data_IF_367994651890
#
_entry.id   IF_367994651890
#
_cell.length_a   1.000
_cell.length_b   1.000
_cell.length_c   1.000
_cell.angle_alpha   90.00
_cell.angle_beta   90.00
_cell.angle_gamma   90.00
#
_symmetry.space_group_name_H-M   'P 1'
#
loop_
_entity.id
_entity.type
_entity.pdbx_description
1 polymer ?
#
# COMPACT_ATOMS: atom_id res chain seq x y z
N UNK A 1 -33.59 57.75 -18.51
CA UNK A 1 -33.33 56.20 -18.25
C UNK A 1 -32.57 55.20 -18.82
N UNK A 2 -32.54 55.33 -19.99
CA UNK A 2 -32.39 54.11 -21.21
C UNK A 2 -30.94 54.32 -21.32
N UNK A 3 -30.42 55.08 -21.34
CA UNK A 3 -28.52 55.11 -21.83
C UNK A 3 -27.73 54.25 -20.76
N UNK A 4 -28.03 53.84 -19.58
CA UNK A 4 -27.05 53.39 -18.70
C UNK A 4 -27.14 51.85 -18.71
N UNK A 5 -28.14 51.21 -19.49
CA UNK A 5 -28.18 49.83 -19.66
C UNK A 5 -27.54 49.29 -20.76
N UNK A 6 -27.01 50.01 -21.89
CA UNK A 6 -26.19 49.50 -22.74
C UNK A 6 -24.77 49.49 -22.67
N UNK A 7 -24.10 50.54 -21.77
CA UNK A 7 -22.91 50.66 -21.49
C UNK A 7 -22.51 49.22 -20.54
N UNK A 8 -22.89 48.85 -19.76
CA UNK A 8 -22.87 47.76 -19.18
C UNK A 8 -23.09 46.26 -19.62
N UNK A 9 -23.55 46.20 -20.99
CA UNK A 9 -23.54 44.84 -21.64
C UNK A 9 -22.16 45.06 -22.65
N UNK A 10 -21.34 46.18 -22.89
CA UNK A 10 -20.60 45.82 -24.08
C UNK A 10 -19.26 45.53 -22.97
N UNK A 11 -19.21 45.99 -21.50
CA UNK A 11 -18.06 45.77 -20.58
C UNK A 11 -18.01 44.67 -20.01
N UNK A 12 -19.18 43.91 -19.87
CA UNK A 12 -19.13 42.37 -19.84
C UNK A 12 -18.78 41.54 -20.52
N UNK A 13 -19.24 42.04 -22.08
CA UNK A 13 -18.55 41.31 -23.35
C UNK A 13 -16.94 40.90 -23.67
N UNK A 14 -16.43 42.25 -23.26
CA UNK A 14 -15.23 42.55 -22.86
C UNK A 14 -14.47 41.89 -22.15
N UNK A 15 -14.79 41.47 -21.18
CA UNK A 15 -14.45 40.78 -19.86
C UNK A 15 -14.38 39.27 -20.91
N UNK A 16 -15.64 38.82 -21.24
CA UNK A 16 -15.61 37.40 -21.48
C UNK A 16 -14.53 36.71 -22.69
N UNK A 17 -14.35 38.34 -23.69
CA UNK A 17 -13.46 38.17 -24.43
C UNK A 17 -12.09 37.66 -23.84
N UNK A 18 -11.50 39.17 -23.01
CA UNK A 18 -10.07 38.95 -22.31
C UNK A 18 -9.97 37.72 -21.40
N UNK A 19 -11.12 36.74 -21.23
CA UNK A 19 -10.93 35.59 -20.42
C UNK A 19 -10.59 34.64 -21.44
N UNK A 20 -11.66 34.08 -22.61
CA UNK A 20 -11.02 33.33 -23.80
C UNK A 20 -10.06 33.86 -24.19
N UNK A 21 -9.15 34.77 -24.51
CA UNK A 21 -7.97 34.75 -24.97
C UNK A 21 -7.20 34.38 -24.03
N UNK A 22 -7.63 34.55 -22.95
CA UNK A 22 -6.21 34.28 -21.74
C UNK A 22 -6.25 32.03 -21.49
N UNK A 23 -8.07 31.43 -21.54
CA UNK A 23 -7.78 30.32 -22.11
C UNK A 23 -6.94 29.48 -23.28
N UNK A 24 -7.35 30.34 -24.44
CA UNK A 24 -6.51 30.18 -25.31
C UNK A 24 -4.66 30.17 -25.26
N UNK A 25 -4.20 30.88 -24.85
CA UNK A 25 -2.74 30.82 -24.54
C UNK A 25 -2.68 30.66 -23.18
N UNK A 26 -2.23 29.63 -22.46
CA UNK A 26 -1.83 29.17 -21.32
C UNK A 26 -0.45 29.80 -20.86
N UNK A 27 0.48 30.09 -21.60
CA UNK A 27 1.41 31.07 -21.12
C UNK A 27 1.90 32.35 -20.90
N UNK A 28 -0.03 33.03 -21.04
CA UNK A 28 -0.05 34.45 -20.66
C UNK A 28 -0.18 35.28 -21.90
N UNK A 29 -0.90 36.22 -21.85
CA UNK A 29 -1.44 37.10 -22.81
C UNK A 29 -0.68 38.97 -22.71
N UNK A 30 0.23 39.32 -23.70
CA UNK A 30 0.73 40.51 -23.53
C UNK A 30 -0.42 41.74 -23.74
N UNK A 31 -0.46 43.04 -22.93
CA UNK A 31 -1.26 43.98 -23.59
C UNK A 31 -1.42 44.32 -25.00
N UNK A 32 -0.07 44.12 -25.77
CA UNK A 32 -0.41 44.33 -27.15
C UNK A 32 -1.21 42.86 -27.98
N UNK A 33 -1.19 41.78 -27.09
CA UNK A 33 -2.19 40.54 -27.84
C UNK A 33 -3.36 40.80 -27.63
N UNK A 34 -4.01 41.88 -26.32
CA UNK A 34 -5.52 41.81 -26.00
C UNK A 34 -5.69 43.10 -27.36
N UNK A 35 -4.40 44.16 -27.34
CA UNK A 35 -4.83 45.18 -28.47
C UNK A 35 -5.44 44.60 -29.57
N UNK A 36 -4.54 43.48 -30.22
CA UNK A 36 -4.71 43.23 -31.61
C UNK A 36 -6.02 42.67 -31.61
N UNK A 37 -6.60 42.06 -30.70
CA UNK A 37 -7.73 40.97 -30.62
C UNK A 37 -8.60 41.51 -30.34
N UNK A 38 -8.94 43.18 -29.79
CA UNK A 38 -9.85 44.18 -29.41
C UNK A 38 -9.63 45.47 -30.16
N UNK A 39 -9.61 45.59 -31.47
CA UNK A 39 -9.28 46.78 -31.87
C UNK A 39 -10.13 47.81 -31.50
N UNK A 40 -11.67 47.35 -31.36
CA UNK A 40 -12.89 48.87 -31.67
C UNK A 40 -12.55 49.20 -30.03
N UNK A 41 -12.27 49.07 -29.28
CA UNK A 41 -12.24 49.34 -27.97
C UNK A 41 -11.36 50.53 -27.22
N UNK A 42 -11.53 51.30 -26.40
CA UNK A 42 -10.81 52.84 -26.23
C UNK A 42 -10.00 52.17 -25.16
N UNK A 43 -8.58 52.55 -24.74
CA UNK A 43 -7.46 52.18 -24.29
C UNK A 43 -8.20 51.92 -22.27
N UNK A 44 -9.13 53.13 -21.87
CA UNK A 44 -9.81 53.58 -20.40
C UNK A 44 -10.41 51.96 -20.21
N UNK A 45 -11.32 51.77 -21.35
CA UNK A 45 -12.38 50.76 -20.91
C UNK A 45 -11.46 49.25 -20.67
N UNK A 46 -10.54 49.44 -21.48
CA UNK A 46 -9.41 48.20 -21.56
C UNK A 46 -8.77 48.19 -20.04
N UNK A 47 -8.15 49.02 -19.55
CA UNK A 47 -7.98 49.14 -18.55
C UNK A 47 -8.57 48.86 -17.21
N UNK A 48 -9.88 49.36 -17.37
CA UNK A 48 -10.67 48.76 -16.46
C UNK A 48 -10.93 47.96 -16.38
N UNK A 49 -11.91 47.30 -17.58
CA UNK A 49 -12.21 45.58 -17.73
C UNK A 49 -10.93 44.79 -17.02
N UNK A 50 -9.69 44.98 -17.53
CA UNK A 50 -8.94 44.63 -16.85
C UNK A 50 -8.59 44.53 -15.37
N UNK A 51 -8.90 45.37 -14.46
CA UNK A 51 -8.81 46.15 -13.43
C UNK A 51 -9.72 45.30 -12.55
N UNK A 52 -11.06 45.56 -13.15
CA UNK A 52 -12.65 44.59 -12.98
C UNK A 52 -11.80 43.15 -12.37
N UNK A 53 -11.53 42.18 -13.96
CA UNK A 53 -10.84 41.16 -13.67
C UNK A 53 -9.93 40.53 -12.67
N UNK A 54 -8.88 41.94 -12.84
CA UNK A 54 -7.78 41.45 -10.92
C UNK A 54 -8.35 41.64 -10.40
N UNK A 55 -9.27 42.49 -9.79
CA UNK A 55 -10.25 42.27 -8.95
C UNK A 55 -11.18 41.12 -8.46
N UNK A 56 -11.74 40.75 -9.30
CA UNK A 56 -12.53 39.44 -9.32
C UNK A 56 -11.47 37.90 -9.36
N UNK A 57 -10.30 38.15 -9.45
CA UNK A 57 -9.46 37.57 -9.39
C UNK A 57 -9.26 36.53 -10.29
N UNK A 58 -10.20 36.49 -11.60
CA UNK A 58 -9.92 35.41 -12.61
C UNK A 58 -8.97 35.10 -13.57
N UNK A 59 -7.90 36.88 -13.40
CA UNK A 59 -6.60 36.85 -14.10
C UNK A 59 -5.74 37.14 -13.06
N UNK A 60 -4.23 36.58 -13.08
CA UNK A 60 -2.91 36.98 -12.59
C UNK A 60 -2.11 37.95 -13.86
N UNK A 61 -1.53 38.67 -13.25
CA UNK A 61 -0.26 39.73 -13.82
C UNK A 61 0.96 39.04 -13.15
N UNK A 62 1.87 38.89 -14.52
CA UNK A 62 3.41 38.66 -14.45
C UNK A 62 3.92 39.10 -15.12
N UNK A 63 5.29 39.59 -14.59
CA UNK A 63 6.39 40.48 -15.41
C UNK A 63 6.61 39.33 -15.94
N UNK A 64 6.72 39.80 -17.57
CA UNK A 64 7.41 39.39 -18.72
C UNK A 64 8.92 39.75 -19.25
N UNK A 65 9.78 39.25 -19.33
CA UNK A 65 11.12 40.04 -20.06
C UNK A 65 10.48 41.21 -20.91
N UNK A 66 9.73 41.25 -21.76
CA UNK A 66 9.20 42.40 -23.01
C UNK A 66 7.80 43.00 -22.54
N UNK A 67 7.42 43.02 -20.58
CA UNK A 67 6.22 43.51 -20.31
C UNK A 67 5.09 42.89 -19.66
N UNK A 68 3.87 43.46 -19.02
CA UNK A 68 3.03 42.48 -18.03
C UNK A 68 2.11 41.64 -19.18
N UNK A 69 2.09 40.28 -18.64
CA UNK A 69 1.78 39.33 -19.27
C UNK A 69 0.16 38.66 -18.06
N UNK A 70 -0.86 38.48 -19.00
CA UNK A 70 -1.95 38.16 -18.15
C UNK A 70 -2.27 36.62 -18.41
N UNK A 71 -2.51 36.24 -17.58
CA UNK A 71 -2.68 34.28 -17.57
C UNK A 71 -3.99 34.54 -16.29
N UNK A 72 -4.71 33.16 -17.14
CA UNK A 72 -5.75 32.82 -16.30
C UNK A 72 -5.25 32.22 -15.12
N UNK A 73 -6.55 32.44 -13.93
CA UNK A 73 -6.03 32.15 -12.85
C UNK A 73 -6.73 30.78 -12.56
N UNK A 74 -5.82 29.58 -12.67
CA UNK A 74 -7.15 28.09 -12.20
C UNK A 74 -7.70 27.97 -11.31
N UNK A 75 -9.07 27.50 -11.48
CA UNK A 75 -9.76 27.64 -10.20
C UNK A 75 -9.65 26.62 -8.97
N UNK A 76 -8.36 25.80 -9.19
CA UNK A 76 -8.18 24.72 -8.52
C UNK A 76 -7.57 25.96 -7.48
N UNK A 77 -6.63 26.75 -7.88
CA UNK A 77 -6.03 27.62 -6.61
C UNK A 77 -7.35 28.65 -5.93
N UNK A 78 -8.27 28.64 -6.02
CA UNK A 78 -9.49 29.72 -5.46
C UNK A 78 -10.23 29.74 -4.75
N UNK A 79 -9.82 27.94 -4.30
CA UNK A 79 -10.76 27.58 -2.88
C UNK A 79 -10.10 27.75 -1.75
N UNK A 80 -9.00 28.74 -1.72
CA UNK A 80 -7.81 28.74 -0.94
C UNK A 80 -8.14 30.67 -0.79
N UNK A 81 -9.42 31.24 -0.32
CA UNK A 81 -9.18 32.84 0.37
C UNK A 81 -9.32 32.72 1.96
N UNK A 82 -7.50 33.51 2.06
CA UNK A 82 -6.92 33.69 3.28
C UNK A 82 -6.21 32.77 4.06
N UNK A 83 -5.38 31.96 2.69
CA UNK A 83 -4.32 30.97 2.99
C UNK A 83 -2.99 31.74 2.87
N UNK A 84 -2.15 31.75 4.21
CA UNK A 84 -0.34 32.13 4.20
C UNK A 84 0.22 31.56 3.44
N UNK A 85 0.84 32.17 3.02
CA UNK A 85 2.02 31.82 1.42
C UNK A 85 2.18 30.48 1.83
N UNK A 86 3.37 29.98 2.64
CA UNK A 86 3.32 29.01 3.56
C UNK A 86 2.84 27.74 3.41
N UNK A 87 1.48 28.07 3.27
CA UNK A 87 0.55 27.23 3.57
C UNK A 87 0.08 26.51 2.10
N UNK A 88 0.19 27.38 1.09
CA UNK A 88 0.11 27.28 -0.36
C UNK A 88 1.03 26.64 -0.57
N UNK A 89 2.40 26.52 -0.30
CA UNK A 89 3.53 26.29 -1.06
C UNK A 89 3.54 24.53 -0.14
N UNK A 90 2.93 24.44 0.62
CA UNK A 90 3.03 23.01 1.68
C UNK A 90 1.79 22.01 0.55
N UNK A 91 0.48 23.14 0.51
CA UNK A 91 -0.07 21.94 -0.46
C UNK A 91 0.08 21.88 -1.45
N UNK A 92 1.24 22.41 -2.40
CA UNK A 92 1.27 22.38 -3.84
C UNK A 92 2.80 21.22 -3.33
N UNK A 93 3.11 21.29 -2.68
CA UNK A 93 4.17 20.23 -2.56
C UNK A 93 3.65 18.75 -2.50
N UNK A 94 2.53 18.48 -1.60
CA UNK A 94 1.79 17.36 -1.50
C UNK A 94 1.33 17.21 -2.84
N UNK A 95 0.51 18.20 -3.07
CA UNK A 95 0.02 17.75 -4.51
C UNK A 95 0.89 16.92 -5.61
N UNK A 96 2.19 17.67 -5.64
CA UNK A 96 3.90 17.00 -6.20
C UNK A 96 3.57 16.05 -6.08
N UNK A 97 3.14 15.28 -5.03
CA UNK A 97 3.88 14.07 -4.74
C UNK A 97 3.06 12.48 -5.05
N UNK A 98 1.78 13.14 -5.47
CA UNK A 98 0.41 12.09 -5.73
C UNK A 98 0.05 11.04 -4.95
N UNK A 99 0.40 9.64 -5.37
CA UNK A 99 -0.39 8.84 -4.35
C UNK A 99 0.55 8.02 -3.24
N UNK A 100 2.07 8.21 -3.73
CA UNK A 100 2.73 7.94 -3.36
C UNK A 100 2.85 8.90 -1.29
N UNK A 101 2.48 10.10 -1.64
CA UNK A 101 2.31 11.14 -0.55
C UNK A 101 3.87 11.44 -0.03
N UNK A 102 3.90 12.01 0.73
CA UNK A 102 5.41 12.54 1.32
C UNK A 102 5.20 13.01 2.85
N UNK A 103 6.56 12.52 3.22
CA UNK A 103 6.93 12.82 4.52
C UNK A 103 7.16 14.12 4.75
N UNK A 104 6.84 13.67 6.13
CA UNK A 104 6.74 15.44 7.15
C UNK A 104 8.17 15.91 6.71
N UNK A 105 9.49 14.61 7.16
CA UNK A 105 11.08 15.38 6.70
C UNK A 105 11.24 16.08 5.85
N UNK A 106 10.75 15.61 4.30
CA UNK A 106 10.70 16.13 3.01
C UNK A 106 10.21 17.22 2.78
N UNK A 107 8.88 17.15 3.34
CA UNK A 107 8.10 18.69 3.45
C UNK A 107 8.62 19.59 3.93
N UNK A 108 9.35 19.56 4.94
CA UNK A 108 10.78 20.54 5.64
C UNK A 108 11.53 20.97 4.86
N UNK A 109 12.49 19.66 4.03
CA UNK A 109 13.53 20.18 3.10
C UNK A 109 12.82 20.98 2.21
N UNK A 110 11.58 20.73 1.80
CA UNK A 110 11.64 21.41 -0.29
C UNK A 110 10.99 22.80 0.37
N UNK A 111 9.97 23.11 2.11
CA UNK A 111 9.45 23.87 2.29
C UNK A 111 10.55 25.43 2.99
N UNK A 112 12.05 24.75 3.37
CA UNK A 112 12.53 25.45 4.22
C UNK A 112 12.02 26.32 5.52
N UNK A 113 11.46 25.54 6.03
CA UNK A 113 10.22 26.02 7.12
C UNK A 113 10.47 25.25 8.33
N UNK A 114 10.60 25.96 9.59
CA UNK A 114 10.65 24.72 10.69
C UNK A 114 9.69 24.25 11.31
N UNK A 115 10.28 23.03 11.94
CA UNK A 115 9.13 21.86 11.90
C UNK A 115 8.03 22.22 12.62
N UNK A 116 7.93 23.36 13.84
CA UNK A 116 7.00 23.67 14.77
C UNK A 116 5.69 24.21 13.54
N UNK A 117 6.28 24.89 12.58
CA UNK A 117 5.31 25.81 11.11
C UNK A 117 4.72 24.87 10.44
N UNK A 118 5.51 23.85 9.68
CA UNK A 118 5.14 23.14 9.66
C UNK A 118 3.75 21.93 9.67
N UNK A 119 4.20 21.58 10.74
CA UNK A 119 3.20 21.03 12.27
C UNK A 119 1.61 21.47 12.08
N UNK A 120 1.91 23.04 11.95
CA UNK A 120 0.63 23.97 12.58
C UNK A 120 -0.08 24.09 10.95
N UNK A 121 0.67 23.97 9.61
CA UNK A 121 0.40 24.39 8.57
C UNK A 121 -0.57 22.50 8.14
N UNK A 122 -0.03 21.37 8.32
CA UNK A 122 -0.76 20.27 8.23
C UNK A 122 -1.67 19.73 8.77
N UNK A 123 -1.49 19.98 10.16
CA UNK A 123 -2.75 20.20 10.84
C UNK A 123 -4.16 20.86 10.61
N UNK A 124 -3.75 22.25 10.27
CA UNK A 124 -5.20 23.08 9.63
C UNK A 124 -5.57 22.68 8.06
N UNK A 125 -4.53 22.00 7.53
CA UNK A 125 -4.78 21.31 6.41
C UNK A 125 -5.62 19.58 6.13
N UNK A 126 -5.06 19.53 7.36
CA UNK A 126 -5.78 18.19 7.89
C UNK A 126 -7.15 18.40 8.27
N UNK A 127 -7.46 19.07 9.03
CA UNK A 127 -9.13 19.52 9.72
C UNK A 127 -9.71 20.46 8.27
N UNK A 128 -9.42 20.93 7.63
CA UNK A 128 -9.78 21.15 6.34
C UNK A 128 -10.26 19.96 5.07
N UNK A 129 -10.03 19.35 5.47
CA UNK A 129 -10.00 17.80 4.64
C UNK A 129 -9.35 18.16 3.23
N UNK A 130 -8.47 18.93 3.74
CA UNK A 130 -7.90 18.66 2.23
C UNK A 130 -6.51 17.83 1.85
N UNK A 131 -6.00 17.66 2.69
CA UNK A 131 -4.93 16.50 2.76
C UNK A 131 -5.28 15.23 3.89
N UNK A 132 -5.36 14.10 3.72
CA UNK A 132 -5.10 13.01 4.48
C UNK A 132 -3.73 12.37 4.89
N UNK A 133 -3.42 11.69 6.07
CA UNK A 133 -2.55 11.08 6.88
C UNK A 133 -2.34 9.88 6.95
N UNK A 134 -1.50 9.05 6.44
CA UNK A 134 -1.46 7.62 6.14
C UNK A 134 -0.22 7.45 7.17
N UNK A 135 -0.07 6.37 7.08
CA UNK A 135 1.07 5.47 7.76
C UNK A 135 1.87 4.67 7.02
N UNK A 136 2.77 4.41 6.73
CA UNK A 136 3.47 3.83 5.80
C UNK A 136 3.85 2.61 6.32
N UNK A 137 3.08 1.27 5.69
CA UNK A 137 3.05 0.07 6.18
C UNK A 137 4.85 -0.50 6.01
N UNK A 138 5.63 0.28 5.52
CA UNK A 138 7.15 -0.48 4.83
C UNK A 138 8.08 0.14 5.96
N UNK A 139 7.76 1.70 6.31
CA UNK A 139 7.90 2.26 7.51
C UNK A 139 7.27 2.68 8.30
N UNK A 140 6.72 1.71 9.76
CA UNK A 140 5.52 1.97 10.45
C UNK A 140 5.39 3.39 11.52
N UNK A 141 6.96 3.67 11.55
CA UNK A 141 6.99 4.78 12.00
C UNK A 141 6.82 6.38 11.40
N UNK A 142 7.09 6.11 10.16
CA UNK A 142 6.57 7.05 9.32
C UNK A 142 4.69 7.67 8.67
N UNK A 143 4.90 8.64 9.01
CA UNK A 143 3.62 9.19 8.30
C UNK A 143 3.55 9.93 7.16
N UNK A 144 2.95 9.54 6.35
CA UNK A 144 3.19 10.33 4.82
C UNK A 144 1.31 11.43 4.86
N UNK A 145 2.03 12.13 3.67
CA UNK A 145 0.64 13.09 3.74
C UNK A 145 0.48 13.14 2.00
N UNK A 146 -1.22 13.28 2.00
CA UNK A 146 -1.58 13.20 0.66
C UNK A 146 -2.46 13.98 0.31
N UNK A 147 -3.04 14.05 -0.94
CA UNK A 147 -4.25 14.39 -0.98
C UNK A 147 -5.71 13.65 -0.21
N UNK A 148 -6.64 14.85 0.09
CA UNK A 148 -7.57 13.90 0.55
C UNK A 148 -8.63 12.83 -0.65
N UNK A 149 -8.29 13.22 -2.03
CA UNK A 149 -9.44 12.71 -3.04
C UNK A 149 -8.50 11.60 -3.68
N UNK A 150 -7.18 11.61 -3.35
CA UNK A 150 -6.32 10.40 -3.46
C UNK A 150 -6.02 8.80 -2.94
N UNK A 151 -6.62 8.06 -3.58
CA UNK A 151 -6.34 6.89 -2.89
C UNK A 151 -4.75 6.65 -2.63
N UNK A 152 -3.88 5.99 -1.42
CA UNK A 152 -2.43 5.39 -1.44
C UNK A 152 -2.04 4.37 -2.36
N UNK A 153 -0.89 4.36 -2.76
CA UNK A 153 -0.33 3.42 -3.28
C UNK A 153 -0.13 2.21 -2.84
N UNK A 154 -0.70 1.34 -3.32
CA UNK A 154 -0.26 -0.03 -2.72
C UNK A 154 1.13 -0.42 -2.14
N UNK A 155 2.19 0.17 -2.66
CA UNK A 155 3.54 0.54 -1.78
C UNK A 155 3.68 1.03 -0.69
N UNK A 156 2.67 2.19 -0.43
CA UNK A 156 2.05 2.82 1.18
C UNK A 156 1.38 1.66 2.17
N UNK A 157 0.36 1.29 1.43
CA UNK A 157 -0.98 0.36 1.74
C UNK A 157 -0.32 -0.96 2.26
N UNK A 158 0.96 -1.39 2.20
CA UNK A 158 1.20 -2.65 1.47
C UNK A 158 0.10 -3.82 0.94
N UNK A 159 -0.91 -3.16 0.59
CA UNK A 159 -1.61 -4.22 -0.54
C UNK A 159 -2.76 -4.47 0.42
N UNK A 160 -3.27 -6.08 0.25
CA UNK A 160 -4.65 -6.67 0.31
C UNK A 160 -4.42 -7.15 1.85
N UNK A 161 -2.92 -6.86 2.57
CA UNK A 161 -2.80 -8.14 3.39
C UNK A 161 -2.83 -7.36 4.65
N UNK A 162 -2.92 -6.64 4.52
CA UNK A 162 -2.62 -5.14 5.84
C UNK A 162 -4.39 -4.08 6.02
N UNK A 163 -4.47 -4.62 7.15
CA UNK A 163 -5.51 -3.18 7.63
C UNK A 163 -5.18 -2.85 9.08
N UNK A 164 -5.46 -1.38 8.78
CA UNK A 164 -5.24 -0.56 9.95
C UNK A 164 -3.63 -0.46 10.42
N UNK A 165 -2.76 -0.97 9.25
CA UNK A 165 -0.83 -0.76 9.45
C UNK A 165 -0.77 -2.43 10.40
N UNK A 166 -1.59 -3.63 10.56
CA UNK A 166 -1.35 -4.62 11.14
C UNK A 166 -1.47 -5.79 9.86
N UNK A 167 -0.52 -6.30 9.67
CA UNK A 167 -0.42 -7.83 9.28
C UNK A 167 -1.63 -8.81 9.88
N UNK A 168 -2.46 -8.96 8.55
CA UNK A 168 -4.00 -10.08 8.67
C UNK A 168 -3.35 -11.67 8.64
N UNK A 169 -2.42 -12.04 9.83
CA UNK A 169 -2.12 -13.26 9.60
C UNK A 169 -3.55 -13.95 9.80
N UNK A 170 -4.38 -14.18 10.20
CA UNK A 170 -5.43 -15.32 10.40
C UNK A 170 -5.98 -14.82 9.13
N UNK A 171 -6.41 -14.36 8.42
CA UNK A 171 -6.96 -14.24 7.03
C UNK A 171 -6.03 -14.54 6.02
N UNK A 172 -4.89 -14.48 6.09
CA UNK A 172 -3.87 -15.13 5.22
C UNK A 172 -4.09 -16.36 4.72
N UNK A 173 -4.29 -16.86 6.26
CA UNK A 173 -4.59 -18.41 6.60
C UNK A 173 -5.47 -19.04 6.10
N UNK A 174 -6.68 -18.49 6.17
CA UNK A 174 -8.23 -18.71 6.42
C UNK A 174 -7.67 -19.02 4.41
N UNK A 175 -7.24 -17.65 3.92
CA UNK A 175 -7.53 -18.09 2.52
C UNK A 175 -6.30 -18.93 2.10
N UNK A 176 -5.49 -19.03 2.54
CA UNK A 176 -4.22 -20.23 1.85
C UNK A 176 -4.88 -21.72 2.20
N UNK A 177 -6.27 -22.07 3.44
CA UNK A 177 -6.74 -22.99 3.79
C UNK A 177 -7.60 -23.22 2.09
N UNK A 178 -8.69 -22.33 2.05
CA UNK A 178 -9.53 -22.36 1.11
C UNK A 178 -9.28 -22.46 0.17
N UNK A 179 -8.15 -21.75 -0.71
CA UNK A 179 -7.04 -22.22 -2.32
C UNK A 179 -6.87 -23.75 -1.74
N UNK A 180 -6.09 -24.22 -0.66
CA UNK A 180 -5.52 -25.79 -1.10
C UNK A 180 -6.88 -26.50 -0.97
N UNK A 181 -7.69 -26.19 0.07
CA UNK A 181 -8.59 -27.34 0.08
C UNK A 181 -9.61 -27.22 -1.45
N UNK A 182 -9.82 -26.09 -2.37
CA UNK A 182 -10.23 -26.26 -3.39
C UNK A 182 -9.72 -26.93 -4.47
N UNK A 183 -8.66 -26.84 -4.48
CA UNK A 183 -7.37 -27.52 -5.50
C UNK A 183 -7.38 -29.04 -4.83
N UNK A 184 -7.13 -29.65 -3.86
CA UNK A 184 -7.27 -30.89 -3.49
C UNK A 184 -8.96 -31.67 -3.69
N UNK A 185 -9.96 -30.47 -3.47
CA UNK A 185 -11.29 -31.26 -4.06
C UNK A 185 -11.11 -31.22 -5.75
N UNK A 186 -10.53 -30.61 -6.79
CA UNK A 186 -10.34 -30.60 -7.96
C UNK A 186 -9.72 -32.00 -8.30
N UNK A 187 -8.64 -32.06 -7.26
CA UNK A 187 -7.84 -33.36 -7.59
C UNK A 187 -8.71 -35.18 -7.52
N UNK A 188 -9.59 -34.58 -6.39
CA UNK A 188 -9.94 -35.60 -5.88
C UNK A 188 -11.49 -36.23 -6.74
N UNK A 189 -12.15 -35.04 -7.24
CA UNK A 189 -13.14 -34.66 -7.85
C UNK A 189 -12.48 -36.16 -10.13
N UNK A 190 -11.28 -35.45 -10.28
CA UNK A 190 -11.05 -36.25 -11.07
C UNK A 190 -10.23 -37.28 -10.64
N UNK A 191 -9.89 -37.68 -9.79
CA UNK A 191 -9.47 -39.12 -9.50
C UNK A 191 -11.12 -39.87 -9.60
N UNK A 192 -11.54 -39.84 -9.13
CA UNK A 192 -13.30 -40.03 -9.03
C UNK A 192 -13.67 -40.33 -9.90
N UNK A 193 -13.91 -39.74 -10.96
CA UNK A 193 -14.65 -39.65 -12.42
C UNK A 193 -13.46 -41.29 -13.18
N UNK A 194 -14.16 -41.96 -13.23
CA UNK A 194 -13.79 -43.25 -14.05
C UNK A 194 -13.84 -43.32 -15.31
N UNK A 195 -14.36 -42.54 -16.10
CA UNK A 195 -14.49 -42.28 -17.36
C UNK A 195 -13.75 -41.72 -18.25
N UNK A 196 -12.84 -40.49 -17.20
CA UNK A 196 -11.77 -40.18 -18.14
C UNK A 196 -10.60 -40.93 -18.48
N UNK A 197 -9.82 -40.45 -19.17
CA UNK A 197 -8.32 -40.75 -19.76
C UNK A 197 -7.50 -40.64 -19.20
N UNK A 198 -6.72 -41.21 -18.24
CA UNK A 198 -4.96 -40.73 -17.35
C UNK A 198 -4.75 -39.46 -17.94
N UNK A 199 -4.76 -38.68 -19.15
CA UNK A 199 -4.59 -37.63 -19.48
C UNK A 199 -5.44 -36.14 -19.44
N UNK A 200 -6.47 -36.79 -19.46
CA UNK A 200 -7.79 -35.78 -19.37
C UNK A 200 -7.95 -36.06 -17.57
N UNK A 201 -8.27 -36.95 -16.99
CA UNK A 201 -8.07 -36.79 -15.40
C UNK A 201 -6.67 -35.80 -15.03
N UNK A 202 -5.72 -35.93 -15.23
CA UNK A 202 -4.63 -34.77 -15.20
C UNK A 202 -4.93 -33.58 -15.64
N UNK A 203 -5.30 -32.97 -16.47
CA UNK A 203 -5.68 -31.61 -17.19
C UNK A 203 -7.05 -31.26 -16.33
N UNK A 204 -7.83 -32.33 -16.01
CA UNK A 204 -9.26 -31.45 -15.12
C UNK A 204 -8.31 -31.00 -13.68
N UNK A 205 -7.56 -31.96 -13.18
CA UNK A 205 -6.98 -31.66 -11.79
C UNK A 205 -6.58 -30.30 -11.78
N UNK A 206 -5.87 -29.93 -13.11
CA UNK A 206 -5.22 -28.02 -12.99
C UNK A 206 -6.69 -27.12 -12.73
N UNK A 207 -6.60 -26.04 -11.87
CA UNK A 207 -7.25 -24.50 -11.95
C UNK A 207 -6.51 -23.47 -12.41
N UNK A 208 -7.00 -22.56 -12.88
CA UNK A 208 -6.19 -21.18 -13.25
C UNK A 208 -6.44 -20.24 -11.89
N UNK A 209 -5.38 -19.56 -11.85
CA UNK A 209 -5.69 -18.45 -10.62
C UNK A 209 -6.69 -17.63 -10.91
N UNK A 210 -7.19 -17.21 -12.02
CA UNK A 210 -8.68 -16.66 -12.17
C UNK A 210 -9.50 -17.97 -11.32
N UNK A 211 -9.37 -19.27 -11.77
CA UNK A 211 -10.88 -19.64 -10.71
C UNK A 211 -10.80 -19.78 -9.74
N UNK A 212 -9.69 -19.30 -8.95
CA UNK A 212 -8.92 -19.48 -7.71
C UNK A 212 -9.62 -18.22 -7.02
N UNK A 213 -9.67 -16.98 -7.52
CA UNK A 213 -10.18 -15.57 -7.60
C UNK A 213 -11.43 -15.62 -7.25
N UNK A 214 -12.26 -16.17 -8.27
CA UNK A 214 -13.08 -16.02 -8.67
C UNK A 214 -14.47 -16.96 -7.77
N UNK A 215 -13.61 -18.25 -7.34
CA UNK A 215 -14.24 -19.15 -6.08
C UNK A 215 -14.02 -18.11 -4.71
N UNK A 216 -12.95 -17.83 -4.27
CA UNK A 216 -13.27 -16.85 -3.03
C UNK A 216 -13.78 -15.73 -2.83
N UNK A 217 -14.30 -15.35 -4.43
CA UNK A 217 -14.96 -13.86 -4.35
C UNK A 217 -16.30 -14.40 -4.32
N UNK A 218 -16.35 -15.76 -4.68
CA UNK A 218 -18.63 -16.65 -4.16
C UNK A 218 -18.22 -16.72 -3.09
N UNK A 219 -17.47 -16.85 -2.19
CA UNK A 219 -17.54 -17.44 -0.63
C UNK A 219 -17.97 -16.03 0.00
N UNK A 220 -17.19 -15.09 -0.42
CA UNK A 220 -17.95 -13.99 0.02
C UNK A 220 -16.78 -13.62 1.51
N UNK A 221 -15.85 -14.16 1.62
CA UNK A 221 -14.90 -14.00 2.81
C UNK A 221 -14.37 -13.04 2.97
N UNK A 222 -14.10 -12.25 2.02
CA UNK A 222 -13.12 -10.57 2.15
C UNK A 222 -14.10 -9.58 1.81
N UNK A 223 -14.24 -8.34 2.53
CA UNK A 223 -14.24 -7.35 2.16
C UNK A 223 -13.88 -6.49 1.29
N UNK A 224 -12.35 -6.92 1.06
CA UNK A 224 -10.94 -6.33 0.69
C UNK A 224 -11.27 -6.89 -0.93
N UNK A 225 -11.46 -5.66 -1.85
CA UNK A 225 -11.47 -6.20 -3.05
C UNK A 225 -9.71 -6.96 -3.76
N UNK A 226 -9.59 -8.49 -3.78
CA UNK A 226 -8.44 -9.18 -4.15
C UNK A 226 -8.23 -9.46 -5.62
N UNK A 227 -7.43 -9.23 -6.03
CA UNK A 227 -6.71 -9.30 -7.39
C UNK A 227 -6.16 -10.56 -8.11
N UNK A 228 -5.96 -10.79 -9.01
CA UNK A 228 -5.54 -12.00 -9.38
C UNK A 228 -4.04 -12.18 -9.03
N UNK A 229 -3.12 -11.03 -8.81
CA UNK A 229 -2.32 -10.97 -8.14
C UNK A 229 -1.56 -11.86 -7.06
N UNK A 230 -2.40 -11.16 -6.01
CA UNK A 230 -2.96 -11.36 -4.80
C UNK A 230 -3.20 -12.85 -4.37
N UNK A 231 -3.90 -13.57 -5.27
CA UNK A 231 -4.24 -14.67 -5.41
C UNK A 231 -2.99 -15.82 -5.62
N UNK A 232 -2.16 -15.04 -6.57
CA UNK A 232 -0.72 -16.08 -7.38
C UNK A 232 0.30 -15.85 -6.36
N UNK A 233 0.50 -14.75 -5.59
CA UNK A 233 1.09 -14.82 -4.02
C UNK A 233 0.74 -15.87 -2.90
N UNK A 234 -0.19 -15.77 -2.78
CA UNK A 234 -0.74 -17.03 -1.58
C UNK A 234 -0.66 -18.38 -2.30
N UNK A 235 -0.73 -18.53 -3.33
CA UNK A 235 -0.57 -20.05 -4.51
C UNK A 235 0.61 -20.18 -4.25
N UNK A 236 1.55 -18.88 -4.38
CA UNK A 236 3.18 -19.29 -4.21
C UNK A 236 3.41 -19.55 -2.87
N UNK A 237 3.06 -19.39 -1.95
CA UNK A 237 3.42 -20.08 -0.45
C UNK A 237 3.02 -21.46 -0.35
N UNK A 238 2.24 -21.47 -0.80
CA UNK A 238 0.92 -23.28 -1.16
C UNK A 238 2.29 -23.90 -1.64
N UNK A 239 2.94 -23.30 -2.53
CA UNK A 239 4.48 -24.15 -3.63
C UNK A 239 5.42 -24.22 -2.52
N UNK A 240 5.55 -23.27 -1.28
CA UNK A 240 6.56 -23.55 -0.89
C UNK A 240 6.44 -24.23 -0.06
N UNK A 241 4.93 -24.53 0.85
CA UNK A 241 4.66 -25.27 1.75
C UNK A 241 4.51 -27.04 1.11
N UNK A 242 5.30 -26.98 -0.53
CA UNK A 242 5.08 -28.76 -0.85
C UNK A 242 3.74 -29.41 -1.56
N UNK A 243 2.62 -27.92 -1.09
CA UNK A 243 1.11 -29.36 -1.29
C UNK A 243 0.58 -28.74 -2.46
N UNK A 244 1.25 -27.96 -3.63
CA UNK A 244 1.09 -27.40 -4.81
C UNK A 244 1.97 -27.55 -5.63
N UNK A 245 1.75 -27.39 -6.82
CA UNK A 245 3.06 -27.52 -8.46
C UNK A 245 2.07 -26.30 -9.21
N UNK A 246 2.80 -25.60 -9.91
CA UNK A 246 2.49 -24.64 -10.54
C UNK A 246 3.41 -25.47 -12.41
N UNK A 247 2.10 -25.43 -13.03
CA UNK A 247 2.48 -25.39 -14.60
C UNK A 247 1.94 -24.41 -15.49
N UNK A 248 3.23 -23.85 -15.97
CA UNK A 248 3.60 -22.59 -17.19
C UNK A 248 2.96 -23.23 -18.65
N UNK A 249 1.63 -22.55 -19.21
CA UNK A 249 1.33 -23.15 -20.35
C UNK A 249 1.47 -21.94 -20.83
N UNK A 250 2.39 -21.90 -21.68
CA UNK A 250 3.09 -21.21 -22.63
C UNK A 250 1.59 -21.11 -23.98
N UNK A 251 1.02 -20.14 -23.71
CA UNK A 251 0.17 -19.88 -24.75
C UNK A 251 0.97 -18.88 -26.05
N UNK A 252 0.49 -19.40 -27.34
CA UNK A 252 1.14 -19.04 -28.52
C UNK A 252 0.68 -17.45 -29.10
N UNK A 253 -0.66 -16.83 -28.41
CA UNK A 253 -1.00 -15.57 -28.85
C UNK A 253 -1.73 -14.69 -27.49
N UNK A 254 -1.33 -15.30 -26.16
CA UNK A 254 -2.17 -14.11 -25.30
C UNK A 254 -1.08 -13.89 -23.40
N UNK A 255 0.39 -14.57 -23.83
CA UNK A 255 1.01 -14.66 -22.67
C UNK A 255 1.23 -15.73 -21.85
N UNK A 256 1.61 -16.16 -21.15
CA UNK A 256 1.69 -17.77 -20.60
C UNK A 256 0.49 -17.29 -19.18
N UNK A 257 -0.11 -18.58 -19.52
CA UNK A 257 -1.30 -19.07 -18.55
C UNK A 257 -0.45 -19.35 -17.12
N UNK A 258 -1.03 -19.58 -15.90
CA UNK A 258 -0.40 -20.02 -14.68
C UNK A 258 -1.26 -21.49 -14.45
N UNK A 259 -1.05 -22.16 -14.16
CA UNK A 259 -2.21 -23.33 -13.80
C UNK A 259 -1.80 -24.36 -12.51
N UNK A 260 -2.58 -24.47 -11.94
CA UNK A 260 -1.93 -24.72 -10.12
C UNK A 260 -2.54 -25.93 -10.28
N UNK A 261 -2.06 -27.20 -9.40
CA UNK A 261 -2.80 -28.32 -9.15
C UNK A 261 -2.03 -28.69 -7.71
N UNK A 262 -2.90 -29.71 -6.81
CA UNK A 262 -2.36 -30.11 -5.38
C UNK A 262 -1.89 -31.10 -6.14
N UNK A 263 -1.04 -31.49 -4.89
CA UNK A 263 -0.13 -32.48 -4.65
C UNK A 263 -0.32 -33.58 -3.56
N UNK A 264 -0.22 -35.10 -3.24
CA UNK A 264 -0.62 -35.62 -2.33
C UNK A 264 0.99 -35.55 -2.03
N UNK A 265 1.14 -35.99 -0.42
CA UNK A 265 2.74 -35.81 0.18
C UNK A 265 3.04 -37.26 0.07
N UNK A 266 4.42 -37.02 -0.85
CA UNK A 266 4.53 -38.40 -1.87
C UNK A 266 5.44 -39.00 -0.68
N UNK A 267 6.10 -38.44 0.71
CA UNK A 267 6.55 -39.24 1.83
C UNK A 267 6.20 -38.27 3.43
N UNK A 268 5.60 -39.51 4.00
CA UNK A 268 5.36 -39.01 5.63
C UNK A 268 6.81 -38.55 6.24
N UNK A 269 6.53 -37.83 7.09
CA UNK A 269 7.16 -37.28 7.98
C UNK A 269 8.34 -38.42 8.61
N UNK A 270 9.89 -38.75 8.11
CA UNK A 270 10.86 -39.59 8.54
C UNK A 270 10.53 -39.77 9.98
N UNK A 271 11.00 -40.77 10.60
CA UNK A 271 10.91 -41.01 11.82
C UNK A 271 11.72 -40.48 12.58
N UNK A 272 13.04 -40.47 12.05
CA UNK A 272 13.74 -39.34 12.47
C UNK A 272 13.47 -37.85 13.13
N UNK A 273 12.21 -37.28 12.65
CA UNK A 273 11.22 -35.89 13.34
C UNK A 273 10.73 -36.43 14.54
N UNK A 274 10.42 -37.91 14.54
CA UNK A 274 9.58 -38.46 15.78
C UNK A 274 10.24 -38.24 16.89
N UNK A 275 11.74 -38.51 16.74
CA UNK A 275 12.45 -38.49 17.65
C UNK A 275 12.66 -37.58 18.35
N UNK A 276 12.93 -37.31 19.89
CA UNK A 276 12.88 -36.19 20.70
C UNK A 276 14.21 -35.56 20.64
N UNK A 277 15.66 -36.26 20.09
CA UNK A 277 16.81 -35.86 19.85
C UNK A 277 17.27 -34.72 18.12
N UNK A 278 16.05 -35.65 17.27
CA UNK A 278 16.44 -34.73 16.18
C UNK A 278 15.74 -33.26 16.21
N UNK A 279 15.08 -32.70 17.13
CA UNK A 279 14.56 -31.75 16.98
C UNK A 279 14.84 -30.58 18.34
N UNK A 280 15.92 -32.02 19.28
CA UNK A 280 16.31 -31.00 20.29
C UNK A 280 17.02 -29.79 20.03
N UNK A 281 16.62 -28.57 20.55
CA UNK A 281 17.34 -27.25 20.63
C UNK A 281 19.14 -26.98 21.33
N UNK A 282 19.20 -28.01 21.82
CA UNK A 282 20.76 -28.39 22.85
C UNK A 282 21.14 -29.17 22.49
N UNK A 283 21.02 -30.47 21.22
CA UNK A 283 21.49 -31.34 21.13
C UNK A 283 23.24 -31.25 20.87
N UNK A 284 23.84 -30.03 20.07
CA UNK A 284 25.27 -29.92 20.14
C UNK A 284 25.90 -29.58 21.03
N UNK A 285 24.73 -29.12 22.26
CA UNK A 285 25.25 -28.69 23.37
C UNK A 285 25.61 -29.51 24.69
N UNK A 286 24.73 -30.49 25.15
CA UNK A 286 24.45 -31.05 26.36
C UNK A 286 24.10 -32.44 25.84
N UNK A 287 24.27 -33.10 24.75
CA UNK A 287 24.01 -34.68 24.72
C UNK A 287 25.77 -35.18 24.62
N UNK A 288 26.87 -34.29 24.40
CA UNK A 288 27.84 -34.81 24.20
C UNK A 288 28.38 -34.79 25.51
N UNK A 289 28.28 -34.54 27.02
CA UNK A 289 28.38 -34.56 27.91
C UNK A 289 28.28 -35.85 28.77
N UNK A 290 27.00 -36.87 28.17
CA UNK A 290 26.69 -38.22 28.49
C UNK A 290 27.32 -39.08 27.96
N UNK A 291 28.53 -39.07 26.95
CA UNK A 291 29.44 -39.61 26.54
C UNK A 291 30.87 -39.82 27.31
N UNK A 292 31.39 -38.98 28.16
CA UNK A 292 32.15 -38.82 28.29
C UNK A 292 32.04 -38.85 30.29
N UNK A 293 31.35 -39.66 30.84
CA UNK A 293 31.09 -40.51 32.13
C UNK A 293 31.00 -39.32 33.10
N UNK A 294 30.05 -37.96 33.22
CA UNK A 294 29.80 -37.35 34.08
C UNK A 294 28.29 -37.38 34.19
N UNK A 295 27.29 -38.19 35.11
CA UNK A 295 26.68 -38.11 35.42
C UNK A 295 25.56 -36.81 35.42
N UNK A 296 25.41 -36.76 33.94
CA UNK A 296 23.93 -35.55 33.63
C UNK A 296 23.03 -36.46 33.10
N UNK A 297 22.45 -37.36 33.62
CA UNK A 297 21.34 -38.02 32.97
C UNK A 297 19.89 -37.07 32.95
N UNK A 298 20.18 -35.66 33.69
CA UNK A 298 19.16 -34.99 34.07
C UNK A 298 18.54 -33.35 32.95
N UNK A 299 19.36 -33.29 31.90
CA UNK A 299 19.19 -31.98 30.87
C UNK A 299 18.70 -32.30 29.64
N UNK A 300 19.15 -33.55 28.73
CA UNK A 300 17.97 -34.12 27.99
C UNK A 300 16.50 -34.66 28.09
N UNK A 301 16.77 -34.65 29.53
CA UNK A 301 15.35 -36.03 30.23
C UNK A 301 14.40 -35.18 29.93
N UNK A 302 14.18 -33.58 30.09
CA UNK A 302 12.79 -33.06 30.17
C UNK A 302 12.43 -33.24 29.01
N UNK A 303 12.69 -32.74 28.18
CA UNK A 303 12.41 -32.77 26.34
C UNK A 303 11.84 -34.33 26.18
N UNK A 304 12.32 -35.39 26.41
CA UNK A 304 12.13 -36.54 26.49
C UNK A 304 10.88 -36.38 27.29
N UNK A 305 11.10 -36.38 28.70
CA UNK A 305 9.82 -36.22 29.61
C UNK A 305 8.74 -35.84 29.48
N UNK A 306 8.62 -34.81 28.20
CA UNK A 306 7.13 -34.17 28.30
C UNK A 306 6.68 -34.46 27.46
N UNK A 307 7.78 -35.26 26.14
CA UNK A 307 7.36 -35.55 24.90
C UNK A 307 6.37 -37.02 24.83
N UNK A 308 7.31 -38.05 26.13
CA UNK A 308 6.38 -38.80 26.50
C UNK A 308 5.19 -39.26 27.59
N UNK A 309 5.39 -37.86 28.56
CA UNK A 309 4.27 -38.25 29.20
C UNK A 309 3.53 -36.92 29.60
N UNK A 310 3.49 -36.07 28.61
CA UNK A 310 2.64 -34.51 28.51
C UNK A 310 3.11 -33.48 29.86
N UNK A 311 2.28 -33.05 30.36
CA UNK A 311 2.96 -31.28 30.83
C UNK A 311 2.90 -30.88 32.08
N UNK A 312 2.85 -31.96 32.91
CA UNK A 312 1.89 -31.83 34.43
C UNK A 312 3.56 -32.14 34.91
N UNK A 313 4.42 -31.74 34.74
CA UNK A 313 5.99 -31.87 35.18
C UNK A 313 6.61 -30.39 35.00
N UNK A 314 6.54 -29.27 34.49
CA UNK A 314 6.87 -28.86 34.29
C UNK A 314 6.97 -27.25 35.89
N UNK A 315 6.84 -27.90 36.37
CA UNK A 315 6.73 -26.67 37.54
C UNK A 315 7.80 -27.03 38.78
N UNK A 316 8.37 -28.43 38.76
CA UNK A 316 9.48 -29.31 39.72
C UNK A 316 10.21 -28.72 38.67
N UNK A 317 10.98 -28.40 37.39
CA UNK A 317 11.87 -28.26 36.82
C UNK A 317 12.25 -26.65 37.06
N UNK A 318 11.63 -25.72 37.63
CA UNK A 318 12.23 -24.62 37.58
C UNK A 318 12.87 -25.10 38.62
N UNK A 319 11.94 -25.36 39.89
CA UNK A 319 12.67 -25.25 41.28
C UNK A 319 14.19 -26.51 41.22
N UNK A 320 14.17 -27.15 40.73
CA UNK A 320 15.07 -28.30 40.22
C UNK A 320 16.81 -27.28 39.37
N UNK A 321 16.26 -26.54 38.64
CA UNK A 321 17.18 -25.66 37.92
C UNK A 321 17.52 -24.33 38.92
N UNK A 322 17.08 -23.94 39.56
CA UNK A 322 17.45 -23.03 41.12
C UNK A 322 18.36 -23.42 41.83
N UNK A 323 17.66 -24.79 42.25
CA UNK A 323 18.48 -25.48 43.38
C UNK A 323 20.08 -26.35 42.57
N UNK A 324 20.57 -26.41 41.45
CA UNK A 324 21.37 -26.65 40.32
C UNK A 324 22.17 -25.18 40.47
N UNK A 325 21.47 -24.14 39.98
CA UNK A 325 22.34 -23.08 40.06
C UNK A 325 23.29 -22.30 41.67
N UNK A 326 22.46 -23.03 42.50
CA UNK A 326 22.65 -22.52 43.58
C UNK A 326 24.19 -23.78 44.11
N UNK A 327 24.18 -24.51 43.66
CA UNK A 327 25.17 -25.76 43.89
C UNK A 327 26.34 -25.31 43.76
N UNK A 328 26.48 -24.63 42.14
CA UNK A 328 27.40 -24.36 41.18
C UNK A 328 27.50 -23.22 41.61
N UNK A 329 27.27 -22.26 42.62
CA UNK A 329 28.18 -20.95 42.73
C UNK A 329 28.93 -21.25 43.98
N UNK A 330 29.15 -22.35 44.64
CA UNK A 330 29.88 -22.58 45.58
C UNK A 330 31.14 -23.62 44.90
N UNK A 331 31.12 -23.98 44.19
CA UNK A 331 32.69 -24.16 43.42
C UNK A 331 33.79 -23.29 43.07
N UNK A 332 33.18 -21.72 43.17
CA UNK A 332 33.67 -20.86 42.33
C UNK A 332 34.19 -19.99 43.51
N UNK A 333 34.96 -20.45 44.79
CA UNK A 333 35.81 -19.83 45.66
C UNK A 333 37.42 -20.41 45.37
#
# INVERSE_FOLDING_TARGET
MAEAKTENTDALALETEIISLCATNPKGVTDKAIENAVPTVDVRQRVTAINRLLTMGKIEVLKGGSGLVYKLKSSNASNIKGVDRHEKLVYQIIESAGNKGIWTREIRYKCNLMLTEVNKILKNLESKKLIKAVKSVAASKKKVYMLFSLQPDRSVTGGAWYSDQDFESEFVEVLSQQCHKLLLQKLENAEKDGSLSPIAKNASSYCSSQEVLDFIQNLGISKVNLTNEDIETILDTLIYDGKVELSDVSMTESGSKKLYRAIHTLIEATDVTRTPCAVCPVRNKFCCLLIKGIKYLGLCAPYMHVTLFGVDLITDCVGLIAKISRIFNTDLM
#
